data_IF_633169991065
#
_entry.id   IF_633169991065
#
_cell.length_a   1.000
_cell.length_b   1.000
_cell.length_c   1.000
_cell.angle_alpha   90.00
_cell.angle_beta   90.00
_cell.angle_gamma   90.00
#
_symmetry.space_group_name_H-M   'P 1'
#
loop_
_entity.id
_entity.type
_entity.pdbx_description
1 polymer ?
#
# COMPACT_ATOMS: atom_id res chain seq x y z
N UNK A 1 24.56 -27.15 -0.78
CA UNK A 1 24.42 -25.96 -1.75
C UNK A 1 24.11 -24.91 -1.74
N UNK A 2 25.13 -23.60 -1.91
CA UNK A 2 25.11 -22.54 -1.38
C UNK A 2 24.62 -22.12 -2.76
N UNK A 3 23.30 -21.11 -3.00
CA UNK A 3 22.57 -20.66 -4.11
C UNK A 3 24.09 -19.55 -4.58
N UNK A 4 23.83 -19.25 -5.50
CA UNK A 4 24.91 -18.59 -6.67
C UNK A 4 23.80 -17.11 -6.13
N UNK A 5 25.26 -17.06 -5.25
CA UNK A 5 25.10 -15.02 -5.27
C UNK A 5 24.85 -14.21 -6.80
N UNK A 6 23.19 -13.51 -6.53
CA UNK A 6 23.19 -13.29 -8.08
C UNK A 6 23.71 -11.83 -7.96
N UNK A 7 24.28 -11.70 -9.26
CA UNK A 7 24.85 -10.58 -9.63
C UNK A 7 24.32 -9.40 -9.18
N UNK A 8 24.41 -8.14 -8.68
CA UNK A 8 24.11 -6.89 -8.42
C UNK A 8 23.56 -5.89 -9.47
N UNK A 9 23.76 -6.44 -10.84
CA UNK A 9 23.21 -5.87 -12.33
C UNK A 9 22.01 -6.50 -12.30
N UNK A 10 21.60 -7.92 -11.92
CA UNK A 10 20.56 -8.91 -12.29
C UNK A 10 19.70 -8.30 -11.19
N UNK A 11 19.69 -7.95 -9.52
CA UNK A 11 18.99 -7.82 -9.00
C UNK A 11 18.45 -6.52 -9.45
N UNK A 12 19.34 -5.74 -9.55
CA UNK A 12 19.02 -4.16 -10.10
C UNK A 12 17.76 -4.38 -11.38
N UNK A 13 18.49 -4.80 -12.53
CA UNK A 13 17.44 -5.18 -13.98
C UNK A 13 15.75 -5.95 -13.03
N UNK A 14 16.05 -6.88 -12.50
CA UNK A 14 14.46 -7.48 -11.56
C UNK A 14 14.14 -6.20 -11.16
N UNK A 15 14.76 -5.57 -10.15
CA UNK A 15 13.60 -4.08 -9.56
C UNK A 15 13.53 -3.30 -10.14
N UNK A 16 14.19 -2.77 -11.49
CA UNK A 16 13.89 -1.74 -12.28
C UNK A 16 12.28 -2.68 -13.51
N UNK A 17 12.81 -3.87 -13.43
CA UNK A 17 11.24 -4.38 -14.32
C UNK A 17 10.40 -4.72 -13.57
N UNK A 18 10.46 -5.26 -12.51
CA UNK A 18 8.91 -5.40 -11.54
C UNK A 18 7.75 -4.50 -11.58
N UNK A 19 7.77 -2.65 -11.63
CA UNK A 19 6.77 -1.99 -11.74
C UNK A 19 6.24 -2.04 -13.33
N UNK A 20 7.34 -2.42 -14.22
CA UNK A 20 6.44 -2.67 -15.89
C UNK A 20 6.15 -3.83 -16.11
N UNK A 21 6.32 -4.80 -15.15
CA UNK A 21 5.88 -5.98 -14.76
C UNK A 21 4.58 -6.31 -14.51
N UNK A 22 4.30 -5.27 -13.46
CA UNK A 22 3.08 -5.44 -13.01
C UNK A 22 2.09 -4.44 -13.33
N UNK A 23 2.16 -3.27 -14.22
CA UNK A 23 1.87 -2.70 -15.62
C UNK A 23 1.10 -3.05 -16.52
N UNK A 24 2.01 -4.35 -17.30
CA UNK A 24 1.56 -5.39 -18.22
C UNK A 24 0.22 -6.24 -17.70
N UNK A 25 0.72 -6.68 -16.20
CA UNK A 25 -0.37 -7.71 -15.56
C UNK A 25 -1.57 -6.97 -15.79
N UNK A 26 -1.75 -5.73 -14.95
CA UNK A 26 -2.91 -5.07 -15.01
C UNK A 26 -3.26 -4.14 -16.13
N UNK A 27 -2.82 -4.22 -17.36
CA UNK A 27 -3.37 -3.71 -18.55
C UNK A 27 -3.52 -5.06 -19.23
N UNK A 28 -3.21 -6.21 -18.91
CA UNK A 28 -4.50 -7.14 -19.45
C UNK A 28 -5.09 -7.62 -18.75
N UNK A 29 -5.49 -7.57 -17.33
CA UNK A 29 -6.61 -8.29 -16.45
C UNK A 29 -7.54 -6.74 -16.86
N UNK A 30 -7.58 -5.53 -16.86
CA UNK A 30 -8.47 -4.57 -17.67
C UNK A 30 -8.87 -4.96 -18.54
N UNK A 31 -8.22 -5.30 -19.94
CA UNK A 31 -8.33 -5.69 -21.42
C UNK A 31 -8.92 -7.29 -21.13
N UNK A 32 -8.64 -7.99 -20.47
CA UNK A 32 -9.21 -9.40 -21.01
C UNK A 32 -10.46 -9.67 -19.98
N UNK A 33 -10.61 -9.36 -19.02
CA UNK A 33 -11.44 -9.96 -17.56
C UNK A 33 -12.49 -8.70 -17.56
N UNK A 34 -11.99 -7.46 -17.27
CA UNK A 34 -12.95 -6.07 -17.22
C UNK A 34 -13.61 -5.80 -18.50
N UNK A 35 -12.91 -5.22 -19.40
CA UNK A 35 -13.71 -4.57 -20.71
C UNK A 35 -13.04 -3.36 -20.01
N UNK A 36 -13.10 -2.53 -21.05
CA UNK A 36 -12.77 -1.11 -20.97
C UNK A 36 -13.82 -0.38 -22.12
N UNK A 37 -14.77 0.36 -21.58
CA UNK A 37 -15.55 1.56 -22.44
C UNK A 37 -14.58 2.42 -22.44
N UNK A 38 -15.24 3.93 -22.62
CA UNK A 38 -15.02 5.01 -23.40
C UNK A 38 -15.37 5.81 -21.77
N UNK A 39 -14.52 6.49 -21.62
CA UNK A 39 -14.63 7.42 -20.38
C UNK A 39 -15.86 7.88 -20.68
N UNK A 40 -16.68 8.09 -19.73
CA UNK A 40 -18.29 8.88 -19.42
C UNK A 40 -18.25 9.27 -17.78
N UNK A 41 -18.03 10.56 -17.55
CA UNK A 41 -18.64 10.86 -16.42
C UNK A 41 -20.18 11.10 -15.82
N UNK A 42 -20.45 10.27 -14.75
CA UNK A 42 -21.86 10.05 -14.43
C UNK A 42 -21.25 9.72 -13.04
N UNK A 43 -22.49 10.09 -12.38
CA UNK A 43 -22.58 9.44 -10.96
C UNK A 43 -22.07 8.07 -10.78
N UNK A 44 -21.54 7.95 -9.31
CA UNK A 44 -21.38 6.24 -9.21
C UNK A 44 -22.48 5.54 -8.81
N UNK A 45 -22.60 4.06 -9.55
CA UNK A 45 -23.47 2.94 -8.87
C UNK A 45 -23.45 2.73 -7.39
N UNK A 46 -24.55 2.92 -6.53
CA UNK A 46 -24.35 2.19 -5.50
C UNK A 46 -23.42 0.86 -5.24
N UNK A 47 -22.71 -0.13 -5.99
CA UNK A 47 -21.91 -1.12 -5.87
C UNK A 47 -20.60 -0.25 -5.75
N UNK A 48 -20.10 0.65 -6.89
CA UNK A 48 -18.87 1.29 -6.29
C UNK A 48 -19.06 2.08 -5.56
N UNK A 49 -19.84 2.74 -4.98
CA UNK A 49 -19.62 3.77 -3.90
C UNK A 49 -19.58 2.72 -2.86
N UNK A 50 -20.17 1.76 -2.71
CA UNK A 50 -19.72 0.60 -1.57
C UNK A 50 -18.48 0.12 -1.36
N UNK A 51 -18.06 -0.25 -3.08
CA UNK A 51 -16.59 -0.57 -2.77
C UNK A 51 -15.51 0.62 -2.20
N UNK A 52 -15.69 1.45 -2.59
CA UNK A 52 -15.16 2.59 -2.07
C UNK A 52 -15.20 3.06 -0.74
N UNK A 53 -16.58 2.52 -0.23
CA UNK A 53 -16.76 2.77 1.71
C UNK A 53 -16.07 1.84 2.15
N UNK A 54 -16.06 0.68 1.80
CA UNK A 54 -15.33 -0.61 2.09
C UNK A 54 -13.87 -0.61 1.78
N UNK A 55 -13.39 -0.14 1.08
CA UNK A 55 -11.89 0.01 1.02
C UNK A 55 -11.22 1.45 1.77
N UNK A 56 -12.27 2.56 1.95
CA UNK A 56 -12.07 3.45 2.98
C UNK A 56 -11.78 3.39 4.05
N UNK A 57 -12.99 2.59 4.41
CA UNK A 57 -12.81 2.01 6.25
C UNK A 57 -12.16 0.97 6.09
N UNK A 58 -11.35 0.07 5.66
CA UNK A 58 -10.14 -0.96 5.21
C UNK A 58 -9.07 -0.30 5.82
N UNK A 59 -8.92 0.85 4.89
CA UNK A 59 -7.29 2.25 5.09
C UNK A 59 -7.26 2.86 6.45
N UNK A 60 -8.95 3.24 6.37
CA UNK A 60 -8.85 3.81 7.88
C UNK A 60 -8.20 2.82 8.88
N UNK A 61 -8.82 1.63 9.33
CA UNK A 61 -8.30 0.83 10.37
C UNK A 61 -6.97 0.21 9.69
N UNK A 62 -6.22 0.12 8.83
CA UNK A 62 -5.02 0.17 8.34
C UNK A 62 -4.12 1.09 9.20
N UNK A 63 -4.42 1.97 8.50
CA UNK A 63 -4.07 3.38 9.28
C UNK A 63 -4.02 3.68 10.95
N UNK A 64 -4.81 3.71 11.25
CA UNK A 64 -5.55 3.54 13.05
C UNK A 64 -4.68 2.28 13.36
N UNK A 65 -4.52 1.00 13.11
CA UNK A 65 -3.36 -0.16 13.32
C UNK A 65 -2.05 0.64 13.19
N UNK A 66 -1.59 1.11 12.27
CA UNK A 66 -0.30 1.35 12.30
C UNK A 66 -0.16 2.82 13.45
N UNK A 67 -0.78 3.43 13.80
CA UNK A 67 -0.35 4.54 14.47
C UNK A 67 -0.75 3.80 16.37
N UNK A 68 -1.38 2.93 16.17
CA UNK A 68 -1.05 2.37 17.72
C UNK A 68 -0.01 0.95 17.73
N UNK A 69 0.00 0.71 16.86
CA UNK A 69 1.78 -0.30 16.91
C UNK A 69 2.81 0.65 17.06
N UNK A 70 2.86 1.83 16.60
CA UNK A 70 4.18 2.96 16.90
C UNK A 70 3.98 2.74 18.28
N UNK A 71 2.74 3.48 18.85
CA UNK A 71 2.68 4.02 20.36
C UNK A 71 2.83 2.65 21.12
N UNK A 72 2.63 1.60 20.88
CA UNK A 72 2.81 -0.16 21.74
C UNK A 72 4.40 0.09 21.91
N UNK A 73 5.07 -0.04 20.69
CA UNK A 73 6.08 0.19 20.31
C UNK A 73 7.39 1.02 21.10
N UNK A 74 6.90 1.85 21.09
CA UNK A 74 7.55 3.34 21.90
C UNK A 74 7.26 2.93 23.45
N UNK A 75 6.25 2.24 23.84
CA UNK A 75 6.14 2.25 25.18
C UNK A 75 6.99 0.77 25.76
N UNK A 76 7.28 -0.42 24.86
CA UNK A 76 7.40 -1.63 25.26
C UNK A 76 9.00 -0.97 25.09
N UNK A 77 9.52 -0.28 24.27
CA UNK A 77 10.94 0.09 24.40
C UNK A 77 11.51 1.18 25.44
N UNK A 78 10.52 1.68 25.80
CA UNK A 78 10.95 3.01 26.67
C UNK A 78 11.31 4.10 26.09
N UNK A 79 10.78 4.21 24.65
CA UNK A 79 11.12 5.22 23.16
C UNK A 79 9.53 6.59 23.89
N UNK A 80 10.70 7.51 23.63
CA UNK A 80 9.48 8.64 23.79
C UNK A 80 9.46 9.43 22.53
N UNK A 81 8.40 10.31 21.79
CA UNK A 81 8.20 11.16 20.51
C UNK A 81 8.54 12.46 20.75
N UNK A 82 8.60 13.18 22.01
CA UNK A 82 9.00 14.46 21.66
C UNK A 82 10.02 14.75 23.12
N UNK A 83 10.90 15.66 22.99
CA UNK A 83 12.11 16.19 23.96
C UNK A 83 11.45 15.96 25.31
N UNK A 84 10.05 16.73 25.46
CA UNK A 84 9.12 16.93 26.70
C UNK A 84 9.21 15.60 27.23
N UNK A 85 8.67 14.57 26.83
CA UNK A 85 8.51 13.46 27.02
C UNK A 85 9.32 12.90 27.69
N UNK A 86 10.71 12.92 27.05
CA UNK A 86 12.11 12.21 27.20
C UNK A 86 12.43 12.86 28.44
N UNK A 87 12.20 14.41 28.70
CA UNK A 87 12.79 14.93 29.55
C UNK A 87 12.12 14.83 31.11
N UNK A 88 10.46 14.55 30.90
CA UNK A 88 10.09 14.41 31.61
C UNK A 88 9.82 12.66 32.33
N UNK A 89 10.70 11.68 31.30
CA UNK A 89 10.95 10.25 31.85
C UNK A 89 12.13 10.55 32.65
N UNK A 90 12.89 10.84 32.67
CA UNK A 90 14.37 10.95 33.51
C UNK A 90 15.14 10.23 32.87
N UNK A 91 14.93 9.40 31.52
CA UNK A 91 15.52 8.70 30.67
C UNK A 91 16.78 9.34 29.81
N UNK A 92 17.81 8.67 29.80
CA UNK A 92 18.75 9.72 28.64
C UNK A 92 18.43 9.00 27.29
N UNK A 93 18.14 9.86 25.97
CA UNK A 93 17.85 9.37 24.89
C UNK A 93 18.52 8.93 24.75
N UNK A 94 20.04 8.86 24.45
CA UNK A 94 22.15 8.05 24.32
C UNK A 94 21.43 6.75 24.96
N UNK A 95 20.33 6.57 25.61
CA UNK A 95 20.58 5.05 26.32
C UNK A 95 19.47 4.23 25.65
N UNK A 96 18.55 4.71 25.00
CA UNK A 96 17.76 4.65 23.90
C UNK A 96 18.11 2.78 23.26
N UNK A 97 17.79 1.80 23.41
CA UNK A 97 17.97 0.79 23.04
C UNK A 97 17.98 0.44 21.26
N UNK A 98 18.99 -0.17 20.95
CA UNK A 98 19.19 -0.15 19.58
C UNK A 98 18.29 -1.16 18.58
N UNK A 99 17.81 -2.18 19.56
CA UNK A 99 16.27 -2.93 18.52
C UNK A 99 15.25 -2.14 18.78
N UNK A 100 15.37 -1.22 19.96
CA UNK A 100 13.77 -0.54 20.10
C UNK A 100 13.52 0.77 18.93
N UNK A 101 14.99 1.22 19.14
CA UNK A 101 15.29 2.56 17.59
C UNK A 101 14.59 1.78 16.31
N UNK A 102 15.41 0.43 16.01
CA UNK A 102 15.04 -0.36 14.71
C UNK A 102 13.67 -0.64 14.66
N UNK A 103 12.76 -1.31 15.48
CA UNK A 103 11.40 -1.58 15.16
C UNK A 103 10.74 -0.27 15.54
N UNK A 104 10.93 0.79 16.15
CA UNK A 104 10.45 1.99 15.63
C UNK A 104 10.25 2.64 14.14
N UNK A 105 11.70 2.60 14.06
CA UNK A 105 12.12 2.82 12.23
C UNK A 105 11.40 1.74 11.82
N UNK A 106 11.28 0.91 12.03
CA UNK A 106 10.27 -0.10 10.96
C UNK A 106 9.11 0.39 10.66
N UNK A 107 8.63 0.93 11.50
CA UNK A 107 6.75 1.26 12.15
C UNK A 107 6.83 2.58 11.52
N UNK A 108 7.94 3.32 11.34
CA UNK A 108 8.11 4.52 10.79
C UNK A 108 7.58 4.26 9.20
N UNK A 109 8.70 3.93 8.64
CA UNK A 109 8.94 3.07 7.32
C UNK A 109 7.59 2.46 6.86
N UNK A 110 6.94 1.54 8.05
CA UNK A 110 5.15 1.60 7.30
C UNK A 110 4.36 2.39 7.05
N UNK A 111 4.59 3.16 8.12
CA UNK A 111 3.51 4.25 8.38
C UNK A 111 4.02 5.26 6.83
N UNK A 112 5.06 5.58 6.31
CA UNK A 112 5.48 6.51 5.01
C UNK A 112 4.95 6.01 3.94
N UNK A 113 5.36 4.51 3.40
CA UNK A 113 4.87 3.83 2.83
C UNK A 113 3.44 3.46 2.59
N UNK A 114 2.82 3.66 3.66
CA UNK A 114 1.22 3.15 3.58
C UNK A 114 0.80 4.88 3.21
N UNK A 115 1.03 5.85 3.36
CA UNK A 115 0.90 7.18 3.41
C UNK A 115 0.80 7.94 2.00
N UNK A 116 1.98 7.27 1.53
CA UNK A 116 2.09 7.50 0.09
C UNK A 116 1.44 6.45 -0.89
N UNK A 117 1.12 5.24 -0.75
CA UNK A 117 0.59 4.60 -1.73
C UNK A 117 -0.61 4.80 -1.45
N UNK A 118 -1.41 5.51 -0.48
CA UNK A 118 -3.12 5.54 0.41
C UNK A 118 -3.03 7.17 -0.57
N UNK A 119 -2.59 8.02 -0.55
CA UNK A 119 -2.63 9.51 -1.39
C UNK A 119 -2.76 9.19 -3.11
N UNK A 120 -1.69 8.28 -3.41
CA UNK A 120 -2.03 8.31 -4.49
C UNK A 120 -3.40 7.43 -5.09
N UNK A 121 -3.55 6.29 -4.54
CA UNK A 121 -5.06 5.58 -4.54
C UNK A 121 -6.03 6.26 -4.14
N UNK A 122 -6.43 7.15 -3.31
CA UNK A 122 -6.98 8.14 -3.26
C UNK A 122 -7.51 9.39 -4.39
N UNK A 123 -6.56 9.78 -4.84
CA UNK A 123 -6.66 10.36 -6.39
C UNK A 123 -7.22 9.26 -7.44
N UNK A 124 -6.75 8.11 -7.58
CA UNK A 124 -7.00 7.48 -8.93
C UNK A 124 -8.25 6.63 -8.23
N UNK A 125 -8.78 6.82 -6.91
CA UNK A 125 -10.39 5.81 -6.70
C UNK A 125 -10.96 6.93 -7.35
N UNK A 126 -10.65 7.91 -6.65
CA UNK A 126 -11.63 10.00 -6.88
C UNK A 126 -12.21 9.79 -8.23
N UNK A 127 -10.96 9.38 -9.18
CA UNK A 127 -11.41 9.96 -10.54
C UNK A 127 -12.13 8.72 -11.41
N UNK A 128 -11.43 7.32 -10.82
CA UNK A 128 -12.03 5.88 -11.09
C UNK A 128 -13.15 5.87 -10.95
N UNK A 129 -14.10 6.32 -10.05
CA UNK A 129 -15.43 5.44 -9.03
C UNK A 129 -16.14 6.92 -9.76
N UNK A 130 -16.01 8.52 -10.87
CA UNK A 130 -16.40 9.19 -11.58
C UNK A 130 -16.74 8.85 -13.17
N UNK A 131 -15.91 7.56 -13.23
CA UNK A 131 -15.62 7.70 -14.50
C UNK A 131 -16.02 6.40 -15.24
N UNK A 132 -17.50 6.17 -14.91
CA UNK A 132 -18.24 4.87 -15.09
C UNK A 132 -17.56 3.38 -15.58
N UNK A 133 -16.52 3.52 -14.81
CA UNK A 133 -15.97 1.80 -14.56
C UNK A 133 -16.98 0.57 -14.64
N UNK A 134 -16.01 -0.16 -15.09
CA UNK A 134 -16.80 -1.84 -14.78
C UNK A 134 -17.17 -2.01 -13.24
N UNK A 135 -17.97 -2.07 -12.59
CA UNK A 135 -18.32 -2.44 -11.44
C UNK A 135 -17.46 -3.36 -10.99
N UNK A 136 -16.95 -4.38 -11.49
CA UNK A 136 -15.98 -5.91 -11.36
C UNK A 136 -14.83 -5.14 -10.99
N UNK A 137 -14.44 -4.52 -12.26
CA UNK A 137 -13.15 -4.01 -12.04
C UNK A 137 -12.60 -2.62 -10.48
N UNK A 138 -13.81 -1.79 -10.57
CA UNK A 138 -14.41 -1.05 -9.14
C UNK A 138 -14.14 -1.93 -7.65
N UNK A 139 -14.68 -2.83 -8.09
CA UNK A 139 -14.45 -4.14 -6.81
C UNK A 139 -12.93 -4.63 -6.29
N UNK A 140 -12.68 -5.73 -7.68
CA UNK A 140 -11.38 -5.88 -7.66
C UNK A 140 -10.09 -4.82 -7.20
N UNK A 141 -10.69 -3.45 -7.81
CA UNK A 141 -9.36 -3.12 -7.43
C UNK A 141 -9.10 -1.70 -6.55
N UNK A 142 -10.68 -1.21 -5.82
CA UNK A 142 -10.42 -0.44 -4.80
C UNK A 142 -10.11 -1.58 -3.66
N UNK A 143 -10.96 -2.49 -3.09
CA UNK A 143 -11.10 -3.16 -2.12
C UNK A 143 -10.14 -4.28 -2.40
N UNK A 144 -9.49 -4.88 -3.46
CA UNK A 144 -8.17 -5.49 -3.20
C UNK A 144 -6.59 -4.45 -3.03
N UNK A 145 -7.13 -3.59 -3.32
CA UNK A 145 -6.00 -2.24 -3.10
C UNK A 145 -5.63 -2.20 -1.51
N UNK A 146 -6.67 -2.18 -0.55
CA UNK A 146 -7.53 -2.04 0.85
C UNK A 146 -6.93 -3.31 1.68
N UNK A 147 -7.50 -4.19 0.78
CA UNK A 147 -7.18 -5.51 1.40
C UNK A 147 -5.01 -6.04 1.37
N UNK A 148 -4.80 -5.79 0.65
CA UNK A 148 -3.19 -5.87 -0.02
C UNK A 148 -2.82 -4.74 1.05
N UNK A 149 -3.46 -3.72 1.01
CA UNK A 149 -2.40 -3.13 2.57
C UNK A 149 -2.20 -3.05 4.25
N UNK A 150 -3.62 -3.98 4.05
CA UNK A 150 -3.27 -4.52 5.45
C UNK A 150 -2.78 -5.48 5.75
N UNK A 151 -2.46 -6.86 4.32
CA UNK A 151 -1.85 -7.89 4.35
C UNK A 151 -0.14 -7.30 4.46
N UNK A 152 0.00 -6.42 3.66
CA UNK A 152 1.38 -5.51 3.68
C UNK A 152 1.77 -5.20 5.18
N UNK A 153 0.96 -4.39 5.60
CA UNK A 153 1.39 -3.75 7.17
C UNK A 153 1.35 -4.58 8.31
N UNK A 154 0.94 -5.82 8.35
CA UNK A 154 0.70 -7.19 9.29
C UNK A 154 1.93 -7.71 8.63
N UNK A 155 2.57 -8.02 7.84
CA UNK A 155 3.54 -8.59 7.02
C UNK A 155 5.23 -7.74 7.11
N UNK A 156 5.01 -6.43 7.92
CA UNK A 156 5.90 -5.35 7.50
C UNK A 156 5.76 -5.20 9.48
N UNK A 157 4.62 -5.44 9.91
CA UNK A 157 5.34 -5.48 11.74
C UNK A 157 5.61 -6.53 12.24
N UNK A 158 5.02 -7.81 11.43
CA UNK A 158 5.61 -9.31 11.89
C UNK A 158 6.82 -9.63 11.40
N UNK A 159 7.89 -8.94 10.40
CA UNK A 159 9.25 -8.51 9.96
C UNK A 159 8.72 -10.43 9.07
N UNK A 160 7.84 -10.27 8.49
CA UNK A 160 8.07 -11.67 7.23
C UNK A 160 8.28 -10.68 5.55
N UNK A 161 9.28 -10.88 5.71
CA UNK A 161 10.10 -10.16 4.26
C UNK A 161 9.27 -10.30 2.80
N UNK A 162 9.10 -11.86 2.64
CA UNK A 162 8.25 -12.82 1.33
C UNK A 162 7.15 -12.31 1.31
N UNK A 163 6.14 -12.36 2.43
CA UNK A 163 4.74 -11.84 2.07
C UNK A 163 4.75 -10.55 2.47
N UNK A 164 5.21 -9.53 2.88
CA UNK A 164 5.52 -8.48 2.45
C UNK A 164 5.79 -7.58 1.23
N UNK A 165 6.72 -8.54 0.40
CA UNK A 165 6.67 -8.40 -0.99
C UNK A 165 5.88 -8.34 -1.57
N UNK A 166 5.07 -9.50 -1.58
CA UNK A 166 4.04 -10.62 -2.17
C UNK A 166 2.54 -9.29 -2.13
N UNK A 167 2.47 -8.77 -1.05
CA UNK A 167 1.33 -7.88 -0.55
C UNK A 167 1.44 -6.35 -1.55
N UNK A 168 3.07 -5.92 -0.87
CA UNK A 168 3.26 -4.69 -1.65
C UNK A 168 3.07 -5.24 -3.19
N UNK A 169 3.46 -6.28 -4.43
CA UNK A 169 3.14 -6.97 -5.31
C UNK A 169 1.68 -6.30 -5.58
N UNK A 170 0.39 -6.82 -4.50
CA UNK A 170 -0.86 -6.84 -4.66
C UNK A 170 -0.82 -5.48 -4.59
N UNK A 171 -0.75 -4.58 -3.72
CA UNK A 171 -1.18 -2.78 -3.73
C UNK A 171 -0.71 -2.43 -4.81
N UNK A 172 0.37 -2.82 -5.30
CA UNK A 172 1.31 -1.86 -6.85
C UNK A 172 0.42 -2.00 -8.01
N UNK A 173 -0.02 -3.67 -8.23
CA UNK A 173 -0.86 -3.56 -9.23
C UNK A 173 -2.11 -3.50 -9.07
N UNK A 174 -2.74 -3.25 -7.84
CA UNK A 174 -3.94 -2.39 -7.87
C UNK A 174 -4.05 -1.14 -8.06
N UNK A 175 -3.06 -0.28 -7.71
CA UNK A 175 -2.98 0.73 -8.31
C UNK A 175 -2.41 1.31 -9.55
N UNK A 176 -1.54 0.58 -10.31
CA UNK A 176 -1.31 0.05 -12.01
C UNK A 176 -2.77 0.05 -12.94
N UNK A 177 -3.18 -1.20 -12.01
CA UNK A 177 -4.64 -1.87 -12.81
C UNK A 177 -5.56 -0.16 -12.60
N UNK A 178 -5.49 0.30 -11.55
CA UNK A 178 -6.66 1.73 -11.60
C UNK A 178 -6.44 2.58 -13.04
N UNK A 179 -4.96 3.35 -12.57
CA UNK A 179 -4.04 4.44 -13.45
C UNK A 179 -4.34 3.61 -14.87
N UNK A 180 -4.01 2.32 -15.37
CA UNK A 180 -3.95 1.65 -16.56
C UNK A 180 -5.67 1.48 -17.45
N UNK A 181 -6.64 1.36 -16.22
CA UNK A 181 -7.97 1.32 -16.70
C UNK A 181 -8.05 2.88 -17.17
N UNK A 182 -8.01 3.84 -16.44
CA UNK A 182 -8.23 5.17 -16.67
C UNK A 182 -7.82 5.51 -18.00
N UNK A 183 -6.48 5.08 -18.37
CA UNK A 183 -5.66 5.21 -19.30
C UNK A 183 -6.11 5.23 -20.57
N UNK A 184 -6.20 3.67 -20.52
CA UNK A 184 -7.44 3.10 -21.56
C UNK A 184 -8.56 3.18 -22.00
N UNK A 185 -9.17 3.85 -21.09
CA UNK A 185 -10.59 4.67 -21.52
C UNK A 185 -10.57 5.95 -21.86
N UNK A 186 -9.34 6.83 -21.87
CA UNK A 186 -9.43 7.99 -22.72
C UNK A 186 -9.30 7.57 -24.26
N UNK A 187 -8.17 6.07 -24.78
CA UNK A 187 -8.29 6.00 -25.66
C UNK A 187 -8.58 5.03 -26.57
N UNK A 188 -9.57 4.05 -25.85
CA UNK A 188 -10.95 3.15 -26.76
C UNK A 188 -12.24 3.31 -26.57
#
# INVERSE_FOLDING_TARGET
>A
MDKPKRDKRQIALIIIGYPFGLLIIGLAINTLVFGIGRITVSMPSIEIVSALIIASVLLVINHAWLMTTTELTRLKHTLYATPEEWAKSGVDPQNASAVGLQELERRHNAHRNTTENTVYFCLLAALFTVTSPSTLAAQVWLIGFAIARLGYTYSYIAGRDNLRGFFMSLSLLAMFGLASYLLLSLVV
#
